data_IF_522049999091
#
_entry.id   IF_522049999091
#
_cell.length_a   1.000
_cell.length_b   1.000
_cell.length_c   1.000
_cell.angle_alpha   90.00
_cell.angle_beta   90.00
_cell.angle_gamma   90.00
#
_symmetry.space_group_name_H-M   'P 1'
#
loop_
_entity.id
_entity.type
_entity.pdbx_description
1 polymer ?
#
# COMPACT_ATOMS: atom_id res chain seq x y z
N UNK A 1 -3.80 -36.78 48.25
CA UNK A 1 -4.84 -36.23 47.10
C UNK A 1 -4.18 -35.80 46.08
N UNK A 2 -4.29 -36.03 44.94
CA UNK A 2 -3.72 -35.53 44.06
C UNK A 2 -4.84 -34.55 43.29
N UNK A 3 -3.62 -32.99 43.46
CA UNK A 3 -4.13 -32.08 42.63
C UNK A 3 -3.98 -31.68 41.71
N UNK A 4 -4.64 -32.45 40.79
CA UNK A 4 -5.64 -31.66 39.66
C UNK A 4 -5.01 -30.15 39.40
N UNK A 5 -4.10 -29.75 39.21
CA UNK A 5 -3.49 -28.80 38.61
C UNK A 5 -4.49 -28.53 37.56
N UNK A 6 -5.89 -27.15 37.68
CA UNK A 6 -6.95 -27.12 36.84
C UNK A 6 -5.92 -26.46 35.32
N UNK A 7 -5.63 -27.06 34.58
CA UNK A 7 -4.15 -26.82 33.00
C UNK A 7 -6.30 -26.04 32.91
N UNK A 8 -6.36 -25.00 32.76
CA UNK A 8 -7.34 -24.13 32.48
C UNK A 8 -6.47 -23.42 31.01
N UNK A 9 -6.36 -24.32 30.47
CA UNK A 9 -5.89 -23.81 29.21
C UNK A 9 -6.99 -22.65 28.85
N UNK A 10 -6.34 -21.41 28.61
CA UNK A 10 -6.66 -19.84 28.26
C UNK A 10 -6.88 -20.02 26.35
N UNK A 11 -8.00 -20.23 25.60
CA UNK A 11 -8.11 -19.99 24.52
C UNK A 11 -8.01 -18.46 24.32
N UNK A 12 -6.91 -18.11 23.83
CA UNK A 12 -6.32 -16.96 23.29
C UNK A 12 -6.71 -17.07 21.56
N UNK A 13 -7.87 -15.66 21.38
CA UNK A 13 -8.11 -15.91 19.85
C UNK A 13 -7.50 -15.38 19.45
N UNK A 14 -6.62 -15.11 18.23
CA UNK A 14 -5.96 -14.54 17.38
C UNK A 14 -6.86 -13.98 16.29
N UNK A 15 -7.86 -12.98 16.53
CA UNK A 15 -8.52 -12.36 15.09
C UNK A 15 -7.96 -11.36 14.42
N UNK A 16 -7.58 -11.88 12.82
CA UNK A 16 -6.74 -11.03 11.70
C UNK A 16 -8.14 -10.49 11.01
N UNK A 17 -7.68 -9.01 11.29
CA UNK A 17 -8.91 -7.96 11.21
C UNK A 17 -8.74 -7.91 9.15
N UNK A 18 -7.65 -8.30 8.42
CA UNK A 18 -7.90 -8.47 6.89
C UNK A 18 -8.84 -9.43 6.61
N UNK A 19 -9.50 -8.92 5.65
CA UNK A 19 -10.64 -10.05 4.84
C UNK A 19 -9.80 -9.72 3.21
N UNK A 20 -10.55 -11.18 2.52
CA UNK A 20 -9.76 -11.40 1.26
C UNK A 20 -10.50 -10.05 0.55
N UNK A 21 -11.21 -9.28 0.71
CA UNK A 21 -12.17 -8.27 -0.16
C UNK A 21 -10.78 -6.81 0.26
N UNK A 22 -10.19 -6.71 0.97
CA UNK A 22 -8.96 -5.62 1.20
C UNK A 22 -8.31 -5.81 0.35
N UNK A 23 -7.86 -7.02 0.31
CA UNK A 23 -6.93 -7.54 -0.91
C UNK A 23 -7.33 -7.39 -2.37
N UNK A 24 -8.64 -7.45 -2.45
CA UNK A 24 -9.13 -7.18 -3.90
C UNK A 24 -9.16 -5.53 -4.03
N UNK A 25 -9.45 -4.84 -2.86
CA UNK A 25 -9.23 -3.43 -3.54
C UNK A 25 -8.16 -2.85 -3.57
N UNK A 26 -7.13 -3.49 -3.05
CA UNK A 26 -5.91 -2.86 -3.81
C UNK A 26 -5.65 -3.36 -4.76
N UNK A 27 -5.91 -4.84 -5.51
CA UNK A 27 -5.45 -5.26 -6.25
C UNK A 27 -6.53 -4.47 -7.67
N UNK A 28 -7.83 -3.61 -7.38
CA UNK A 28 -8.30 -3.14 -8.46
C UNK A 28 -7.76 -1.80 -8.47
N UNK A 29 -7.14 -0.84 -7.49
CA UNK A 29 -6.59 0.22 -7.45
C UNK A 29 -5.36 -0.03 -8.70
N UNK A 30 -4.51 -1.02 -8.32
CA UNK A 30 -3.61 -1.58 -9.02
C UNK A 30 -3.69 -1.64 -10.52
N UNK A 31 -4.87 -2.41 -11.37
CA UNK A 31 -5.26 -2.95 -12.08
C UNK A 31 -5.67 -0.95 -13.03
N UNK A 32 -6.30 -0.30 -12.25
CA UNK A 32 -6.64 0.94 -12.52
C UNK A 32 -5.71 2.07 -13.02
N UNK A 33 -4.04 1.85 -11.98
CA UNK A 33 -3.06 2.77 -12.29
C UNK A 33 -2.36 1.81 -13.54
N UNK A 34 -2.29 0.37 -13.62
CA UNK A 34 -1.43 -0.01 -14.88
C UNK A 34 -2.03 0.01 -16.16
N UNK A 35 -3.27 0.43 -15.95
CA UNK A 35 -4.26 0.63 -17.27
C UNK A 35 -4.07 1.85 -17.86
N UNK A 36 -4.40 3.14 -16.70
CA UNK A 36 -4.12 4.30 -17.19
C UNK A 36 -2.59 4.65 -17.60
N UNK A 37 -1.81 4.35 -17.51
CA UNK A 37 -0.29 3.86 -17.45
C UNK A 37 -0.44 3.41 -19.08
N UNK A 38 -0.63 2.34 -19.49
CA UNK A 38 -0.76 2.10 -20.62
C UNK A 38 -1.50 2.80 -21.50
N UNK A 39 -2.54 3.16 -21.10
CA UNK A 39 -3.17 4.31 -21.92
C UNK A 39 -2.79 5.32 -22.36
N UNK A 40 -2.33 5.89 -21.55
CA UNK A 40 -1.87 7.31 -21.56
C UNK A 40 0.28 7.35 -21.75
N UNK A 41 0.26 6.24 -22.21
CA UNK A 41 2.52 5.63 -22.43
C UNK A 41 2.93 6.86 -23.17
N UNK A 42 1.96 6.82 -24.47
CA UNK A 42 2.81 7.84 -25.67
C UNK A 42 2.83 9.41 -24.88
N UNK A 43 1.81 9.53 -24.35
CA UNK A 43 1.32 11.33 -23.72
C UNK A 43 2.34 11.27 -23.02
N UNK A 44 2.56 10.80 -22.07
CA UNK A 44 3.86 10.68 -20.89
C UNK A 44 4.76 10.82 -21.69
N UNK A 45 5.17 10.04 -22.43
CA UNK A 45 6.76 9.92 -22.78
C UNK A 45 7.25 10.93 -23.79
N UNK A 46 5.86 11.37 -24.65
CA UNK A 46 6.19 12.84 -25.38
C UNK A 46 6.47 13.73 -24.47
N UNK A 47 5.97 13.61 -22.98
CA UNK A 47 5.56 15.13 -22.38
C UNK A 47 6.93 15.16 -22.07
N UNK A 48 7.21 13.95 -21.20
CA UNK A 48 8.44 13.81 -20.55
C UNK A 48 9.85 14.10 -21.54
N UNK A 49 9.83 13.77 -22.25
CA UNK A 49 10.87 13.97 -23.65
C UNK A 49 10.93 15.52 -23.95
N UNK A 50 9.85 16.35 -24.49
CA UNK A 50 9.67 17.43 -24.45
C UNK A 50 10.45 18.68 -23.46
N UNK A 51 10.10 18.45 -22.11
CA UNK A 51 10.28 18.95 -21.12
C UNK A 51 11.70 18.67 -20.35
N UNK A 52 12.34 17.44 -20.74
CA UNK A 52 13.59 17.31 -20.03
C UNK A 52 14.90 17.79 -21.64
N UNK A 53 14.18 17.65 -22.74
CA UNK A 53 14.91 18.50 -23.95
C UNK A 53 14.62 19.68 -23.86
N UNK A 54 13.13 20.53 -23.79
CA UNK A 54 13.52 22.01 -23.28
C UNK A 54 13.97 22.29 -21.77
N UNK A 55 14.06 21.68 -20.62
CA UNK A 55 15.07 21.93 -20.15
C UNK A 55 16.51 21.60 -20.56
N UNK A 56 17.12 21.16 -20.78
CA UNK A 56 18.58 20.83 -21.42
C UNK A 56 18.75 21.70 -22.22
N UNK A 57 18.26 22.24 -23.34
CA UNK A 57 18.20 22.90 -24.58
C UNK A 57 18.41 24.85 -24.21
N UNK A 58 17.63 25.19 -23.00
CA UNK A 58 17.11 26.17 -22.69
C UNK A 58 17.42 26.54 -21.84
N UNK A 59 17.32 25.89 -20.61
CA UNK A 59 17.49 26.06 -18.98
C UNK A 59 16.03 26.84 -19.06
N UNK A 60 14.82 27.03 -19.10
CA UNK A 60 13.56 27.66 -19.50
C UNK A 60 14.26 29.19 -19.43
N UNK A 61 15.13 29.30 -19.77
CA UNK A 61 15.26 31.14 -20.77
C UNK A 61 14.34 31.12 -21.89
N UNK A 62 13.55 32.19 -22.07
CA UNK A 62 13.02 32.65 -23.36
C UNK A 62 11.51 31.58 -23.00
N UNK A 63 11.44 31.21 -21.93
CA UNK A 63 9.54 30.49 -22.05
C UNK A 63 8.74 31.66 -22.39
N UNK A 64 7.89 32.54 -22.69
CA UNK A 64 6.96 33.24 -22.90
C UNK A 64 5.82 33.29 -22.22
N UNK A 65 5.25 33.84 -21.09
CA UNK A 65 4.47 33.81 -20.48
C UNK A 65 2.69 33.41 -21.01
N UNK A 66 3.05 33.80 -22.13
CA UNK A 66 1.62 33.07 -22.99
C UNK A 66 1.81 31.42 -23.26
N UNK A 67 2.87 31.13 -23.11
CA UNK A 67 2.92 29.45 -23.35
C UNK A 67 2.72 28.31 -22.30
N UNK A 68 2.73 29.45 -21.21
CA UNK A 68 3.00 28.75 -19.73
C UNK A 68 1.40 28.02 -19.83
N UNK A 69 0.49 28.65 -19.73
CA UNK A 69 -0.90 28.33 -19.03
C UNK A 69 -1.31 27.09 -20.21
N UNK A 70 -1.21 27.17 -21.34
CA UNK A 70 -1.72 25.46 -22.22
C UNK A 70 -0.81 24.38 -21.53
N UNK A 71 0.56 24.84 -21.52
CA UNK A 71 1.21 23.38 -20.60
C UNK A 71 1.07 23.60 -19.53
N UNK A 72 0.73 24.02 -18.32
CA UNK A 72 0.20 24.09 -17.13
C UNK A 72 -1.20 22.98 -16.80
N UNK A 73 -1.96 23.67 -18.11
CA UNK A 73 -3.38 23.21 -17.87
C UNK A 73 -3.19 22.09 -18.35
N UNK A 74 -2.66 21.35 -19.16
CA UNK A 74 -2.09 19.96 -19.47
C UNK A 74 -1.39 19.37 -18.53
N UNK A 75 -0.68 19.73 -18.34
CA UNK A 75 0.43 19.19 -16.86
C UNK A 75 -0.83 19.12 -15.41
N UNK A 76 -1.45 20.14 -15.45
CA UNK A 76 -2.24 19.79 -14.62
C UNK A 76 -3.72 18.82 -14.03
N UNK A 77 -4.24 18.36 -15.33
CA UNK A 77 -4.98 17.05 -15.87
C UNK A 77 -4.47 16.23 -15.86
N UNK A 78 -2.97 15.88 -16.90
CA UNK A 78 -2.45 13.65 -16.73
C UNK A 78 -1.86 13.88 -15.82
N UNK A 79 -1.03 14.99 -14.49
CA UNK A 79 -0.39 14.42 -13.91
C UNK A 79 -1.26 14.26 -12.49
N UNK A 80 -2.20 14.98 -12.24
CA UNK A 80 -2.78 15.30 -11.09
C UNK A 80 -3.85 14.28 -11.31
N UNK A 81 -4.46 13.39 -12.36
CA UNK A 81 -5.74 12.27 -12.61
C UNK A 81 -4.41 11.16 -11.92
N UNK A 82 -3.24 11.27 -12.83
CA UNK A 82 -2.38 10.20 -12.54
C UNK A 82 -1.52 9.79 -10.52
N UNK A 83 -1.48 10.84 -10.23
CA UNK A 83 -1.28 11.01 -9.15
C UNK A 83 -1.89 10.95 -8.49
N UNK A 84 -3.55 11.03 -8.25
CA UNK A 84 -4.78 10.96 -7.29
C UNK A 84 -4.78 9.25 -7.29
N UNK A 85 -4.59 8.66 -8.48
CA UNK A 85 -4.55 7.09 -8.58
C UNK A 85 -3.92 6.65 -7.89
N UNK A 86 -2.36 6.73 -8.22
CA UNK A 86 -1.39 6.26 -7.32
C UNK A 86 -1.35 6.64 -5.79
N UNK A 87 -1.76 7.49 -5.20
CA UNK A 87 -1.92 8.02 -4.06
C UNK A 87 -3.09 7.18 -3.41
N UNK A 88 -4.32 6.88 -4.16
CA UNK A 88 -5.16 5.90 -3.33
C UNK A 88 -4.67 4.44 -3.28
N UNK A 89 -4.01 4.18 -4.24
CA UNK A 89 -2.83 2.96 -4.40
C UNK A 89 -2.02 2.52 -3.19
N UNK A 90 -1.25 3.64 -2.75
CA UNK A 90 -0.41 3.58 -1.80
C UNK A 90 -0.98 3.70 -0.56
N UNK A 91 -2.10 4.61 0.20
CA UNK A 91 -2.62 4.60 0.70
C UNK A 91 -3.42 2.75 1.26
N UNK A 92 -3.90 2.26 0.56
CA UNK A 92 -4.52 1.14 0.43
C UNK A 92 -3.93 0.42 0.82
N UNK A 93 -2.11 0.15 0.35
CA UNK A 93 -1.28 -0.61 0.25
C UNK A 93 -0.45 -0.42 1.89
N UNK A 94 -0.33 1.37 2.17
CA UNK A 94 -0.20 1.71 3.46
C UNK A 94 -0.89 1.07 4.40
N UNK A 95 -2.34 1.14 4.13
CA UNK A 95 -3.35 0.39 5.39
C UNK A 95 -2.80 -0.88 5.97
N UNK A 96 -2.95 -1.81 4.08
CA UNK A 96 -2.45 -3.40 4.51
C UNK A 96 -1.37 -3.48 5.29
N UNK A 97 -0.45 -3.14 5.23
CA UNK A 97 0.85 -3.06 6.00
C UNK A 97 0.82 -2.39 7.13
N UNK A 98 0.30 -1.72 7.55
CA UNK A 98 0.31 -1.46 8.74
C UNK A 98 -0.73 -2.42 10.02
N UNK A 99 -1.74 -3.03 9.06
CA UNK A 99 -2.51 -3.80 9.87
C UNK A 99 -1.77 -5.17 10.08
N UNK A 100 -0.94 -5.61 8.91
CA UNK A 100 0.27 -6.93 9.25
C UNK A 100 1.07 -6.59 9.92
N UNK A 101 1.81 -5.67 10.37
CA UNK A 101 2.69 -5.19 11.21
C UNK A 101 2.30 -5.10 12.81
N UNK A 102 0.54 -4.63 12.47
CA UNK A 102 0.23 -4.38 14.14
C UNK A 102 -0.24 -5.72 14.86
N UNK A 103 -0.65 -6.35 14.02
CA UNK A 103 -0.88 -8.41 14.06
C UNK A 103 0.36 -9.06 14.25
N UNK A 104 1.90 -8.30 13.42
CA UNK A 104 2.79 -9.20 14.07
C UNK A 104 3.41 -9.07 15.26
N UNK A 105 3.29 -7.52 16.03
CA UNK A 105 3.45 -7.29 16.91
C UNK A 105 3.08 -8.14 18.18
N UNK A 106 1.34 -7.71 17.32
CA UNK A 106 0.40 -8.40 18.86
C UNK A 106 0.81 -10.04 19.46
N UNK A 107 0.91 -10.67 18.34
CA UNK A 107 1.12 -12.42 18.02
C UNK A 107 2.85 -12.52 19.11
N UNK A 108 3.79 -11.36 18.47
CA UNK A 108 4.83 -11.52 19.64
C UNK A 108 4.79 -11.02 20.84
N UNK A 109 4.37 -10.14 21.01
CA UNK A 109 3.57 -9.80 22.93
C UNK A 109 3.11 -10.99 23.30
N UNK A 110 2.41 -11.99 23.06
CA UNK A 110 1.69 -13.01 23.54
C UNK A 110 2.35 -14.29 22.99
N UNK A 111 4.02 -14.29 22.86
CA UNK A 111 4.85 -15.69 22.50
C UNK A 111 4.80 -16.31 23.19
N UNK A 112 5.13 -15.76 24.19
CA UNK A 112 5.45 -16.64 25.37
C UNK A 112 4.21 -17.93 25.75
N UNK A 113 3.13 -17.12 26.01
CA UNK A 113 1.65 -17.66 26.51
C UNK A 113 1.73 -18.98 25.51
N UNK A 114 1.60 -18.16 24.07
CA UNK A 114 0.67 -19.26 22.94
C UNK A 114 1.89 -20.56 23.06
N UNK A 115 3.71 -20.31 23.46
CA UNK A 115 4.10 -21.57 23.61
C UNK A 115 4.19 -22.27 25.02
N UNK A 116 3.51 -21.45 26.27
CA UNK A 116 3.18 -22.31 27.54
C UNK A 116 1.67 -23.18 27.23
N UNK A 117 0.98 -22.66 26.20
CA UNK A 117 -0.53 -23.39 25.78
C UNK A 117 -0.14 -24.39 25.52
N UNK A 118 0.64 -24.45 24.17
CA UNK A 118 1.18 -25.06 22.84
C UNK A 118 1.39 -26.52 23.99
N UNK A 119 2.47 -25.65 24.72
CA UNK A 119 3.31 -27.14 25.83
C UNK A 119 2.28 -27.82 26.79
N UNK A 120 1.44 -27.09 27.14
CA UNK A 120 0.15 -28.21 28.53
C UNK A 120 -0.46 -28.86 27.36
N UNK A 121 -1.05 -28.25 26.32
CA UNK A 121 -2.15 -29.33 24.96
C UNK A 121 -1.05 -30.79 24.97
N UNK A 122 0.64 -30.65 24.64
CA UNK A 122 1.11 -31.39 24.46
C UNK A 122 1.48 -32.71 25.19
N UNK A 123 1.32 -31.90 26.55
CA UNK A 123 1.21 -33.12 27.71
C UNK A 123 0.30 -33.33 28.18
N UNK A 124 -1.01 -32.90 28.00
CA UNK A 124 -2.40 -33.51 28.35
C UNK A 124 -2.71 -34.37 26.92
N UNK A 125 -2.33 -35.09 26.12
CA UNK A 125 -1.77 -36.18 24.99
C UNK A 125 -1.27 -37.21 25.30
#
# INVERSE_FOLDING_TARGET
MSDIVKNTVNNITFHFPLKVDDFKNESILAYNVQKFKEENKQELTEYIFRHINHYALNGYQNVHLKDIPSAITKNNFVFKEWLELIQKLLDEHNRIGKIITNYRNYIERYRVEINNNMTQILLIF
#
